data_IF_580011512690
#
_entry.id   IF_580011512690
#
_cell.length_a   1.000
_cell.length_b   1.000
_cell.length_c   1.000
_cell.angle_alpha   90.00
_cell.angle_beta   90.00
_cell.angle_gamma   90.00
#
_symmetry.space_group_name_H-M   'P 1'
#
loop_
_entity.id
_entity.type
_entity.pdbx_description
1 polymer ?
#
# COMPACT_ATOMS: atom_id res chain seq x y z
N UNK A 1 9.91 6.96 -10.30
CA UNK A 1 10.42 8.46 -10.48
C UNK A 1 9.28 9.44 -10.58
N UNK A 2 8.69 9.32 -11.84
CA UNK A 2 8.03 10.44 -12.93
C UNK A 2 7.01 10.26 -12.63
N UNK A 3 5.97 9.29 -12.03
CA UNK A 3 4.99 9.05 -11.48
C UNK A 3 4.88 10.08 -10.05
N UNK A 4 5.97 9.94 -9.43
CA UNK A 4 5.78 10.34 -7.90
C UNK A 4 6.12 12.22 -8.19
N UNK A 5 6.95 12.52 -9.22
CA UNK A 5 6.95 13.62 -9.15
C UNK A 5 5.93 14.52 -9.31
N UNK A 6 4.73 13.38 -10.78
CA UNK A 6 4.07 14.34 -11.03
C UNK A 6 3.02 14.34 -10.11
N UNK A 7 2.65 13.46 -9.07
CA UNK A 7 2.12 13.03 -8.30
C UNK A 7 2.03 14.26 -7.03
N UNK A 8 3.39 14.83 -7.11
CA UNK A 8 3.61 15.51 -5.95
C UNK A 8 3.20 16.89 -6.77
N UNK A 9 3.37 17.47 -7.87
CA UNK A 9 3.23 18.70 -8.50
C UNK A 9 1.59 18.73 -8.54
N UNK A 10 0.88 17.59 -8.60
CA UNK A 10 -1.01 17.69 -8.45
C UNK A 10 -1.41 17.90 -7.63
N UNK A 11 -0.96 17.02 -6.32
CA UNK A 11 -1.18 17.58 -4.87
C UNK A 11 -0.60 18.78 -4.35
N UNK A 12 0.53 19.33 -5.01
CA UNK A 12 0.65 20.92 -4.58
C UNK A 12 -0.28 21.81 -5.14
N UNK A 13 -0.59 21.56 -6.46
CA UNK A 13 -1.82 22.39 -7.17
C UNK A 13 -2.92 22.80 -6.46
N UNK A 14 -3.20 22.00 -5.63
CA UNK A 14 -4.83 21.92 -5.02
C UNK A 14 -3.83 22.51 -3.39
N UNK A 15 -2.90 22.53 -3.09
CA UNK A 15 -2.35 22.78 -1.88
C UNK A 15 -2.26 22.01 -0.79
N UNK A 16 -2.11 21.15 -1.31
CA UNK A 16 -1.68 19.61 -0.04
C UNK A 16 -0.49 20.13 -0.12
N UNK A 17 0.53 20.19 1.15
CA UNK A 17 2.00 19.94 1.05
C UNK A 17 2.55 18.78 1.05
N UNK A 18 3.38 18.23 0.18
CA UNK A 18 4.10 17.03 -0.01
C UNK A 18 4.96 16.67 -0.38
N UNK A 19 5.91 15.89 -0.28
CA UNK A 19 7.02 15.60 -0.17
C UNK A 19 8.03 14.41 -0.97
N UNK A 20 8.28 13.99 -1.64
CA UNK A 20 8.86 12.70 -2.74
C UNK A 20 9.69 12.63 -1.70
N UNK A 21 10.22 11.18 -1.75
CA UNK A 21 11.11 10.11 -0.98
C UNK A 21 11.84 9.36 -1.51
N UNK A 22 13.25 9.12 -2.11
CA UNK A 22 13.84 8.11 -2.78
C UNK A 22 14.93 7.46 -2.08
N UNK A 23 14.72 6.23 -2.48
CA UNK A 23 16.13 5.56 -1.82
C UNK A 23 17.41 6.04 -2.20
N UNK A 24 17.43 6.55 -3.43
CA UNK A 24 19.31 6.73 -4.22
C UNK A 24 19.12 8.02 -3.83
N UNK A 25 20.05 9.32 -3.71
CA UNK A 25 20.28 10.33 -3.66
C UNK A 25 20.24 11.02 -4.68
N UNK A 26 19.23 11.67 -5.07
CA UNK A 26 19.06 12.83 -6.57
C UNK A 26 18.86 14.33 -5.80
N UNK A 27 19.60 14.73 -5.50
CA UNK A 27 20.16 16.35 -4.73
C UNK A 27 18.98 17.34 -5.90
N UNK A 28 18.53 17.64 -6.96
CA UNK A 28 18.25 18.20 -7.66
C UNK A 28 16.49 18.20 -7.74
N UNK A 29 15.83 16.68 -7.81
CA UNK A 29 14.90 15.98 -8.01
C UNK A 29 14.00 15.28 -6.77
N UNK A 30 14.55 14.84 -5.76
CA UNK A 30 13.81 14.26 -4.63
C UNK A 30 14.84 14.12 -3.20
N UNK A 31 14.29 14.04 -2.21
CA UNK A 31 15.07 14.24 -0.85
C UNK A 31 15.18 12.73 -0.83
N UNK A 32 16.13 12.24 -0.07
CA UNK A 32 16.75 10.64 0.13
C UNK A 32 16.04 10.60 1.44
N UNK A 33 15.75 9.63 1.32
CA UNK A 33 14.53 8.41 2.61
C UNK A 33 15.50 8.35 3.41
N UNK A 34 14.70 9.37 4.52
CA UNK A 34 15.63 9.01 6.01
C UNK A 34 14.56 9.21 7.13
N UNK A 35 14.16 7.69 7.35
CA UNK A 35 13.31 7.36 8.38
C UNK A 35 12.76 8.42 9.21
N UNK A 36 13.73 9.14 10.45
CA UNK A 36 13.29 10.15 11.14
C UNK A 36 13.00 11.04 10.28
N UNK A 37 13.45 11.38 9.27
CA UNK A 37 12.36 12.67 8.38
C UNK A 37 11.47 12.80 8.05
N UNK A 38 11.04 11.25 7.72
CA UNK A 38 9.64 10.65 7.36
C UNK A 38 8.75 10.99 7.86
N UNK A 39 8.58 10.82 9.45
CA UNK A 39 8.11 10.44 10.87
C UNK A 39 7.62 12.35 10.80
N UNK A 40 8.63 12.91 10.71
CA UNK A 40 8.65 14.41 11.02
C UNK A 40 7.96 15.12 9.83
N UNK A 41 7.95 14.84 8.92
CA UNK A 41 6.99 14.93 7.60
C UNK A 41 5.66 14.44 7.76
N UNK A 42 5.49 13.87 8.47
CA UNK A 42 3.87 12.82 8.97
C UNK A 42 3.13 13.82 10.15
N UNK A 43 3.82 13.56 11.18
CA UNK A 43 3.67 14.87 12.20
C UNK A 43 3.27 15.98 12.05
N UNK A 44 4.06 16.73 10.56
CA UNK A 44 3.40 17.89 10.27
C UNK A 44 1.90 17.62 9.51
N UNK A 45 1.37 16.70 9.09
CA UNK A 45 0.34 16.55 8.21
C UNK A 45 0.89 16.74 6.68
N UNK A 46 1.80 16.29 6.29
CA UNK A 46 2.27 15.89 5.86
C UNK A 46 2.09 14.93 4.42
N UNK A 47 1.87 14.90 3.31
CA UNK A 47 1.92 13.68 2.51
C UNK A 47 3.21 13.03 2.02
N UNK A 48 3.34 12.35 2.35
CA UNK A 48 4.80 11.26 1.75
C UNK A 48 4.83 10.73 0.67
N UNK A 49 5.31 10.96 -0.45
CA UNK A 49 5.35 10.16 -1.44
C UNK A 49 6.88 9.11 -1.29
N UNK A 50 6.68 7.70 -1.42
CA UNK A 50 8.15 7.09 -1.45
C UNK A 50 8.18 6.84 -3.31
N UNK A 51 9.21 6.84 -3.57
CA UNK A 51 9.52 6.59 -4.67
C UNK A 51 10.86 5.46 -5.29
N UNK A 52 10.65 4.89 -6.52
CA UNK A 52 12.25 3.61 -6.27
C UNK A 52 11.92 2.56 -6.01
N UNK A 53 10.76 2.34 -4.78
CA UNK A 53 10.62 0.69 -3.93
C UNK A 53 11.64 0.85 -3.13
N UNK A 54 12.06 -0.59 -2.80
CA UNK A 54 13.50 -0.77 -2.31
C UNK A 54 14.90 -0.46 -3.01
N UNK A 55 15.19 0.16 -4.42
CA UNK A 55 16.44 0.50 -4.76
C UNK A 55 16.78 -0.85 -5.47
N UNK A 56 16.22 -1.96 -4.70
CA UNK A 56 16.93 -3.28 -4.90
C UNK A 56 16.68 -4.33 -6.26
N UNK A 57 17.02 -4.71 -7.24
CA UNK A 57 16.44 -5.26 -8.12
C UNK A 57 16.18 -6.85 -7.24
N UNK A 58 15.01 -7.46 -7.80
CA UNK A 58 14.50 -8.08 -7.31
C UNK A 58 13.00 -8.50 -6.53
N UNK A 59 13.01 -6.95 -5.77
CA UNK A 59 12.50 -6.73 -4.43
C UNK A 59 10.61 -6.23 -5.57
N UNK A 60 9.87 -6.09 -5.15
CA UNK A 60 8.23 -5.50 -5.95
C UNK A 60 8.08 -5.11 -4.92
N UNK A 61 7.41 -3.96 -5.92
CA UNK A 61 6.41 -2.41 -4.72
C UNK A 61 5.54 -3.13 -3.71
N UNK A 62 5.33 -3.72 -3.77
CA UNK A 62 4.41 -4.30 -2.12
C UNK A 62 5.71 -4.60 -1.62
N UNK A 63 6.63 -5.25 -1.70
CA UNK A 63 7.61 -5.35 -0.99
C UNK A 63 7.85 -3.98 -0.12
N UNK A 64 8.58 -2.97 -1.00
CA UNK A 64 8.60 -1.85 -0.42
C UNK A 64 7.16 -0.86 -0.10
N UNK A 65 6.50 -1.41 -0.10
CA UNK A 65 5.32 -0.87 1.21
C UNK A 65 5.28 -1.26 1.93
N UNK A 66 5.19 -2.68 2.28
CA UNK A 66 5.33 -3.31 3.41
C UNK A 66 6.64 -3.09 4.55
N UNK A 67 7.58 -2.74 3.93
CA UNK A 67 9.00 -2.23 3.97
C UNK A 67 9.16 -0.93 4.65
N UNK A 68 8.15 0.01 4.11
CA UNK A 68 7.81 1.54 4.37
C UNK A 68 7.07 1.25 5.63
N UNK A 69 5.59 0.80 5.52
CA UNK A 69 5.47 0.72 6.62
C UNK A 69 5.25 0.34 7.77
N UNK A 70 6.42 -0.80 7.87
CA UNK A 70 6.87 -1.28 8.89
C UNK A 70 7.58 -0.77 9.60
N UNK A 71 8.29 0.47 9.41
CA UNK A 71 9.48 1.50 9.65
C UNK A 71 8.69 2.50 9.99
N UNK A 72 7.67 2.85 10.01
CA UNK A 72 6.92 4.84 10.17
C UNK A 72 5.44 4.15 11.03
N UNK A 73 5.49 2.80 11.78
CA UNK A 73 4.54 2.25 12.48
C UNK A 73 3.00 2.36 11.53
N UNK A 74 3.04 1.91 10.73
CA UNK A 74 1.82 2.31 9.81
C UNK A 74 1.11 0.82 10.55
N UNK A 75 -0.35 1.56 11.03
CA UNK A 75 -1.43 0.43 11.32
C UNK A 75 -2.32 -0.12 10.34
N UNK A 76 -2.18 0.36 8.97
CA UNK A 76 -3.03 0.01 7.79
C UNK A 76 -2.32 0.19 6.29
N UNK A 77 -2.37 -0.72 5.47
CA UNK A 77 -2.02 -0.45 4.66
C UNK A 77 -3.17 -0.96 3.57
N UNK A 78 -3.18 0.10 2.75
CA UNK A 78 -4.61 0.56 1.67
C UNK A 78 -4.01 0.03 0.26
N UNK A 79 -4.54 -1.08 -0.52
CA UNK A 79 -4.14 -1.76 -1.75
C UNK A 79 -5.46 -1.80 -2.31
N UNK A 80 -4.99 -0.27 -3.31
CA UNK A 80 -6.00 -0.23 -4.28
C UNK A 80 -5.99 -1.38 -5.77
N UNK A 81 -6.63 -1.87 -6.09
CA UNK A 81 -6.83 -2.69 -7.28
C UNK A 81 -7.85 -2.18 -7.89
N UNK A 82 -7.72 -3.14 -9.68
CA UNK A 82 -8.91 -3.10 -10.49
C UNK A 82 -9.90 -4.17 -10.25
N UNK A 83 -10.23 -4.65 -9.08
CA UNK A 83 -10.93 -6.12 -8.76
C UNK A 83 -11.46 -5.45 -7.09
N UNK A 84 -12.23 -6.07 -6.83
CA UNK A 84 -13.39 -5.57 -5.63
C UNK A 84 -12.99 -5.93 -4.47
N UNK A 85 -12.00 -7.20 -4.18
CA UNK A 85 -11.01 -7.69 -3.70
C UNK A 85 -10.41 -8.88 -3.79
N UNK A 86 -10.26 -9.96 -2.70
CA UNK A 86 -9.62 -10.98 -2.59
C UNK A 86 -10.96 -12.12 -3.17
N UNK A 87 -10.60 -12.25 -4.09
CA UNK A 87 -11.70 -13.36 -4.90
C UNK A 87 -11.48 -14.87 -4.61
N UNK A 88 -11.91 -16.02 -4.02
CA UNK A 88 -11.48 -17.35 -3.30
C UNK A 88 -10.76 -18.21 -4.69
N UNK A 89 -11.39 -18.04 -6.11
CA UNK A 89 -10.90 -18.17 -7.39
C UNK A 89 -11.17 -17.09 -8.16
N UNK A 90 -9.88 -16.99 -9.53
CA UNK A 90 -10.06 -16.08 -10.58
C UNK A 90 -11.72 -15.80 -11.19
N UNK A 91 -12.15 -14.93 -11.08
CA UNK A 91 -13.22 -14.10 -11.32
C UNK A 91 -13.20 -14.19 -12.88
N UNK A 92 -12.22 -14.55 -13.63
CA UNK A 92 -11.96 -14.38 -15.35
C UNK A 92 -12.13 -16.02 -15.73
N UNK A 93 -12.45 -16.80 -14.66
CA UNK A 93 -12.33 -18.33 -14.80
C UNK A 93 -13.77 -18.80 -14.60
N UNK A 94 -13.97 -18.05 -12.81
CA UNK A 94 -15.05 -18.52 -12.52
C UNK A 94 -15.84 -17.25 -11.75
N UNK A 95 -17.42 -17.58 -12.82
CA UNK A 95 -18.24 -16.48 -13.02
C UNK A 95 -18.79 -16.08 -11.34
N UNK A 96 -18.72 -17.72 -10.63
CA UNK A 96 -19.13 -17.69 -9.18
C UNK A 96 -17.88 -16.96 -8.14
N UNK A 97 -17.38 -16.98 -8.78
CA UNK A 97 -16.02 -16.26 -7.52
C UNK A 97 -16.75 -14.93 -6.80
N UNK A 98 -16.60 -15.52 -5.17
CA UNK A 98 -17.34 -14.35 -4.52
C UNK A 98 -15.83 -14.08 -3.57
N UNK A 99 -15.74 -12.39 -3.78
CA UNK A 99 -15.16 -11.77 -2.94
C UNK A 99 -15.03 -11.95 -1.29
N UNK A 100 -13.94 -12.64 -0.73
CA UNK A 100 -14.04 -12.39 0.61
C UNK A 100 -13.89 -10.97 1.28
N UNK A 101 -14.96 -11.25 2.15
CA UNK A 101 -14.85 -9.73 3.37
C UNK A 101 -13.36 -9.62 4.58
N UNK A 102 -13.04 -10.76 4.74
CA UNK A 102 -12.29 -10.79 5.67
C UNK A 102 -11.12 -12.32 5.67
N UNK A 103 -9.93 -12.22 5.86
CA UNK A 103 -8.91 -13.14 5.52
C UNK A 103 -7.39 -12.67 6.49
N UNK A 104 -7.52 -13.65 7.20
CA UNK A 104 -6.17 -14.15 7.98
C UNK A 104 -5.02 -14.19 7.29
N UNK A 105 -3.82 -13.67 7.03
CA UNK A 105 -2.54 -13.84 6.49
C UNK A 105 -2.15 -15.32 6.68
N UNK A 106 -2.44 -16.66 7.32
CA UNK A 106 -2.88 -17.78 7.33
C UNK A 106 -3.14 -18.56 5.72
N UNK A 107 -4.56 -18.30 5.93
CA UNK A 107 -5.67 -18.37 4.80
C UNK A 107 -5.35 -18.15 3.24
N UNK A 108 -4.59 -16.16 3.66
CA UNK A 108 -3.58 -16.04 2.35
C UNK A 108 -2.75 -16.96 1.69
N UNK A 109 -2.17 -17.28 2.78
CA UNK A 109 -0.93 -18.57 2.31
C UNK A 109 -1.23 -19.41 1.88
N UNK A 110 -1.95 -20.24 2.40
CA UNK A 110 -2.67 -21.60 2.36
C UNK A 110 -3.25 -21.81 1.37
N UNK A 111 -4.78 -21.37 1.01
CA UNK A 111 -5.38 -20.97 -0.20
C UNK A 111 -4.64 -20.23 -1.34
N UNK A 112 -3.33 -20.07 -1.20
CA UNK A 112 -2.58 -19.42 -2.50
C UNK A 112 -3.16 -18.30 -3.05
N UNK A 113 -3.65 -17.68 -2.50
CA UNK A 113 -4.95 -16.30 -2.81
C UNK A 113 -3.67 -15.03 -3.06
N UNK A 114 -3.77 -14.47 -4.14
CA UNK A 114 -2.86 -13.57 -5.44
C UNK A 114 -3.70 -12.52 -4.12
N UNK A 115 -2.53 -11.95 -3.17
CA UNK A 115 -2.90 -10.70 -2.64
C UNK A 115 -1.57 -9.90 -3.41
N UNK A 116 -0.53 -10.77 -2.61
CA UNK A 116 0.84 -9.73 -2.65
C UNK A 116 1.86 -10.94 -2.64
N UNK A 117 3.40 -10.57 -2.96
CA UNK A 117 4.01 -11.50 -2.81
C UNK A 117 4.55 -11.77 -1.38
N UNK A 118 4.83 -13.12 -1.20
CA UNK A 118 5.30 -13.75 0.12
C UNK A 118 6.30 -13.30 0.86
N UNK A 119 6.76 -12.65 0.30
CA UNK A 119 8.14 -11.56 1.39
C UNK A 119 7.22 -10.34 1.83
N UNK A 120 6.05 -10.05 1.10
CA UNK A 120 5.51 -8.80 1.46
C UNK A 120 4.19 -9.12 2.80
N UNK A 121 3.74 -10.07 2.63
CA UNK A 121 3.06 -10.69 3.48
C UNK A 121 3.54 -11.00 4.60
N UNK A 122 5.07 -11.74 4.46
CA UNK A 122 5.47 -11.89 5.94
C UNK A 122 5.82 -10.94 6.81
N UNK A 123 6.42 -9.83 5.75
CA UNK A 123 6.45 -8.61 6.44
C UNK A 123 5.63 -7.88 7.02
N UNK A 124 4.28 -7.90 6.62
CA UNK A 124 3.11 -7.41 7.21
C UNK A 124 2.60 -8.41 7.95
N UNK A 125 2.67 -9.45 7.78
CA UNK A 125 1.99 -10.03 9.48
C UNK A 125 2.99 -10.02 10.52
N UNK A 126 4.47 -10.08 10.49
CA UNK A 126 5.30 -10.02 11.56
C UNK A 126 5.39 -8.79 12.26
N UNK A 127 4.59 -7.47 11.36
CA UNK A 127 4.96 -6.26 12.19
C UNK A 127 3.69 -5.71 12.68
N UNK A 128 2.50 -6.97 11.94
CA UNK A 128 0.72 -6.37 12.74
C UNK A 128 0.20 -5.68 12.14
N UNK A 129 0.75 -5.22 10.34
CA UNK A 129 0.20 -4.09 9.40
C UNK A 129 -1.09 -4.76 8.80
N UNK A 130 -1.91 -4.00 8.84
CA UNK A 130 -3.33 -4.61 8.22
C UNK A 130 -3.04 -4.18 6.69
N UNK A 131 -3.85 -4.72 5.96
CA UNK A 131 -3.94 -4.82 4.42
C UNK A 131 -5.42 -4.93 3.92
N UNK A 132 -6.21 -3.82 3.84
CA UNK A 132 -6.77 -3.64 2.84
C UNK A 132 -7.04 -3.38 1.12
N UNK A 133 -7.79 -4.45 0.51
CA UNK A 133 -7.28 -4.76 -0.99
C UNK A 133 -9.00 -4.05 -1.47
N UNK A 134 -9.22 -3.45 -1.73
CA UNK A 134 -10.61 -2.33 -2.58
C UNK A 134 -10.22 -2.21 -4.08
N UNK A 135 -11.47 -2.10 -4.67
CA UNK A 135 -11.25 -1.41 -5.78
C UNK A 135 -11.08 0.26 -5.96
N UNK A 136 -10.21 0.14 -7.06
CA UNK A 136 -10.33 2.14 -6.90
C UNK A 136 -10.79 2.44 -8.03
N UNK A 137 -12.11 2.00 -8.64
CA UNK A 137 -12.13 2.88 -9.61
C UNK A 137 -13.94 2.71 -9.00
N UNK A 138 -14.19 2.10 -8.06
CA UNK A 138 -15.58 2.59 -7.52
C UNK A 138 -15.29 3.97 -6.33
N UNK A 139 -16.04 5.02 -6.79
CA UNK A 139 -16.00 6.30 -6.32
C UNK A 139 -16.25 5.69 -4.44
N UNK A 140 -15.90 6.74 -3.84
CA UNK A 140 -15.40 6.57 -2.54
C UNK A 140 -14.91 5.56 -1.61
N UNK A 141 -14.07 4.82 -2.60
CA UNK A 141 -13.66 3.69 -1.72
C UNK A 141 -12.45 3.81 -0.69
N UNK A 142 -11.68 5.35 -1.28
CA UNK A 142 -10.60 5.38 -0.58
C UNK A 142 -10.99 5.54 0.80
N UNK A 143 -12.16 6.77 0.49
CA UNK A 143 -13.16 7.41 2.00
C UNK A 143 -13.72 6.55 2.80
N UNK A 144 -14.34 5.51 2.54
CA UNK A 144 -14.96 4.73 3.14
C UNK A 144 -13.97 3.86 3.98
N UNK A 145 -12.73 3.15 3.37
CA UNK A 145 -11.87 2.42 3.99
C UNK A 145 -10.84 3.36 4.90
N UNK A 146 -10.61 4.12 4.92
CA UNK A 146 -10.29 5.43 5.71
C UNK A 146 -11.46 5.67 6.77
N UNK A 147 -12.60 5.80 6.73
CA UNK A 147 -13.36 5.70 7.81
C UNK A 147 -14.09 4.25 8.45
N UNK A 148 -13.02 3.45 8.36
CA UNK A 148 -12.76 1.76 9.11
C UNK A 148 -14.76 0.89 8.53
N UNK A 149 -14.79 2.09 7.44
CA UNK A 149 -16.17 1.10 6.59
C UNK A 149 -15.43 -0.52 6.11
N UNK A 150 -16.22 -1.42 5.49
CA UNK A 150 -15.96 -2.46 5.08
C UNK A 150 -16.05 -2.48 3.39
N UNK A 151 -14.74 -2.69 3.01
CA UNK A 151 -14.54 -2.20 1.79
C UNK A 151 -13.26 -3.25 1.27
N UNK A 152 -14.43 -4.04 0.34
CA UNK A 152 -13.78 -5.08 -0.68
C UNK A 152 -12.98 -6.25 0.52
N UNK A 153 -11.51 -6.48 0.77
CA UNK A 153 -10.97 -7.58 1.92
C UNK A 153 -10.30 -6.93 2.49
N UNK A 154 -10.35 -7.05 3.92
CA UNK A 154 -9.77 -6.84 5.37
C UNK A 154 -8.75 -8.11 5.69
N UNK A 155 -7.81 -8.21 5.76
CA UNK A 155 -6.16 -8.93 5.81
C UNK A 155 -5.30 -8.60 7.07
N UNK A 156 -5.92 -9.67 7.76
CA UNK A 156 -4.97 -9.31 9.39
C UNK A 156 -4.46 -10.45 10.16
N UNK A 157 -3.65 -10.02 10.73
CA UNK A 157 -2.93 -11.35 11.95
C UNK A 157 -4.10 -11.90 12.75
N UNK A 158 -3.47 -13.41 12.80
CA UNK A 158 -4.23 -13.54 14.03
C UNK A 158 -3.09 -14.08 15.38
#
# INVERSE_FOLDING_TARGET
>A
MMNALFLQATMESIGIPTQVQTVFCMSEVAKSYIHRRSVRHLKKGRVIIFAVGTGNPFFTTDTAVALRSSKINEEVVLKAKNVDGVHIDDPRRNPQARVLDTLTYQEVTSKDLSVMNMPSITLCKKNNILVVVFNLNKPSNIEKAIKGEMVGTLIWAT
#
